data_IF_362803691327
#
_entry.id   IF_362803691327
#
_cell.length_a   1.000
_cell.length_b   1.000
_cell.length_c   1.000
_cell.angle_alpha   90.00
_cell.angle_beta   90.00
_cell.angle_gamma   90.00
#
_symmetry.space_group_name_H-M   'P 1'
#
loop_
_entity.id
_entity.type
_entity.pdbx_description
1 polymer ?
#
# COMPACT_ATOMS: atom_id res chain seq x y z
N UNK A 1 26.30 -18.59 -5.81
CA UNK A 1 25.82 -17.24 -5.70
C UNK A 1 24.96 -17.46 -4.21
N UNK A 2 25.76 -16.82 -3.48
CA UNK A 2 25.09 -17.55 -1.92
C UNK A 2 22.99 -16.49 -2.11
N UNK A 3 22.59 -17.35 -1.93
CA UNK A 3 21.12 -17.19 -1.33
C UNK A 3 20.90 -17.10 -0.27
N UNK A 4 21.27 -16.18 0.21
CA UNK A 4 21.64 -15.24 1.76
C UNK A 4 20.05 -15.39 1.96
N UNK A 5 19.48 -16.55 2.98
CA UNK A 5 18.56 -16.30 3.70
C UNK A 5 18.39 -14.87 4.56
N UNK A 6 17.80 -13.81 3.71
CA UNK A 6 17.51 -12.58 4.87
C UNK A 6 16.44 -12.79 5.69
N UNK A 7 16.37 -12.71 7.03
CA UNK A 7 15.41 -13.37 8.05
C UNK A 7 14.26 -12.44 7.94
N UNK A 8 12.89 -12.55 7.48
CA UNK A 8 11.97 -11.98 7.04
C UNK A 8 11.28 -12.01 8.43
N UNK A 9 11.18 -11.28 9.13
CA UNK A 9 9.90 -11.63 9.63
C UNK A 9 8.46 -11.48 9.50
N UNK A 10 8.57 -13.06 9.76
CA UNK A 10 7.32 -13.52 9.00
C UNK A 10 6.11 -13.21 9.44
N UNK A 11 5.30 -12.21 8.77
CA UNK A 11 3.78 -11.72 8.86
C UNK A 11 3.18 -12.76 7.53
N UNK A 12 2.48 -14.37 8.52
CA UNK A 12 1.54 -15.19 7.76
C UNK A 12 1.82 -15.18 6.32
N UNK A 13 2.82 -16.39 6.56
CA UNK A 13 2.67 -17.35 5.42
C UNK A 13 3.14 -17.40 3.74
N UNK A 14 2.90 -15.91 3.34
CA UNK A 14 3.49 -15.28 2.04
C UNK A 14 4.88 -14.76 1.75
N UNK A 15 5.30 -14.70 2.34
CA UNK A 15 6.84 -13.83 2.62
C UNK A 15 6.48 -12.24 1.74
N UNK A 16 5.90 -11.66 2.18
CA UNK A 16 5.13 -10.22 2.31
C UNK A 16 5.98 -9.60 3.52
N UNK A 17 6.88 -8.47 3.57
CA UNK A 17 7.29 -7.32 4.20
C UNK A 17 6.84 -7.03 5.09
N UNK A 18 6.87 -6.93 6.12
CA UNK A 18 5.76 -5.84 7.34
C UNK A 18 4.91 -4.81 6.47
N UNK A 19 4.59 -4.49 6.60
CA UNK A 19 3.42 -3.22 6.25
C UNK A 19 2.55 -3.38 4.68
N UNK A 20 3.12 -4.16 4.20
CA UNK A 20 2.71 -4.95 2.23
C UNK A 20 0.82 -4.47 2.55
N UNK A 21 0.56 -3.86 1.59
CA UNK A 21 -0.96 -3.20 1.47
C UNK A 21 -2.07 -4.58 1.32
N UNK A 22 -2.97 -4.39 2.11
CA UNK A 22 -4.17 -5.11 1.99
C UNK A 22 -4.36 -5.53 0.09
N UNK A 23 -4.60 -4.42 -0.55
CA UNK A 23 -5.08 -4.86 -2.04
C UNK A 23 -3.99 -3.76 -2.90
N UNK A 24 -3.47 -4.36 -3.81
CA UNK A 24 -2.37 -4.08 -5.42
C UNK A 24 -2.72 -4.52 -6.77
N UNK A 25 -2.72 -4.14 -7.19
CA UNK A 25 -2.63 -4.32 -8.36
C UNK A 25 -1.89 -3.26 -9.63
N UNK A 26 -2.28 -3.90 -11.16
CA UNK A 26 -1.60 -2.88 -12.06
C UNK A 26 -3.05 -2.21 -13.36
N UNK A 27 -2.85 -1.05 -13.03
CA UNK A 27 -4.65 -0.47 -13.38
C UNK A 27 -4.18 -0.64 -14.92
N UNK A 28 -5.28 -1.42 -15.40
CA UNK A 28 -5.23 -1.45 -17.11
C UNK A 28 -5.06 -0.58 -18.00
N UNK A 29 -5.40 0.55 -17.54
CA UNK A 29 -5.72 1.84 -18.61
C UNK A 29 -4.06 2.39 -18.87
N UNK A 30 -3.54 2.00 -18.04
CA UNK A 30 -1.62 2.88 -17.98
C UNK A 30 -0.72 1.98 -17.58
N UNK A 31 -1.29 0.37 -17.04
CA UNK A 31 -0.29 -0.28 -16.06
C UNK A 31 0.62 0.41 -14.81
N UNK A 32 -0.43 1.65 -14.48
CA UNK A 32 0.22 1.68 -13.08
C UNK A 32 0.35 1.00 -11.95
N UNK A 33 1.24 0.46 -11.54
CA UNK A 33 0.83 -0.10 -10.34
C UNK A 33 0.03 0.48 -9.55
N UNK A 34 -0.64 0.17 -8.28
CA UNK A 34 -1.75 0.69 -7.39
C UNK A 34 -1.25 -0.30 -6.00
N UNK A 35 -1.45 0.37 -4.59
CA UNK A 35 -1.51 0.22 -3.53
C UNK A 35 -2.62 0.47 -2.50
N UNK A 36 -3.25 -0.14 -1.99
CA UNK A 36 -4.41 0.41 -0.87
C UNK A 36 -4.31 -0.26 -0.13
N UNK A 37 -4.38 0.26 1.41
CA UNK A 37 -4.41 -0.19 2.71
C UNK A 37 -5.73 -0.51 2.46
N UNK A 38 -6.65 -1.13 3.60
CA UNK A 38 -7.83 -0.71 3.57
C UNK A 38 -8.38 -0.93 5.19
N UNK A 39 -9.20 0.23 5.93
CA UNK A 39 -9.36 0.25 7.17
C UNK A 39 -10.62 0.15 7.84
N UNK A 40 -11.13 -0.32 8.61
CA UNK A 40 -12.49 -0.73 8.87
C UNK A 40 -12.65 0.96 10.38
N UNK A 41 -13.88 2.10 10.17
CA UNK A 41 -14.60 2.22 11.20
C UNK A 41 -12.90 3.47 11.19
N UNK A 42 -12.65 3.78 12.49
CA UNK A 42 -11.52 4.59 12.91
C UNK A 42 -10.07 4.14 12.81
N UNK A 43 -9.93 3.02 12.62
CA UNK A 43 -8.78 2.07 12.25
C UNK A 43 -7.89 2.90 11.47
N UNK A 44 -6.31 2.94 12.14
CA UNK A 44 -5.50 3.78 11.54
C UNK A 44 -4.19 2.64 10.99
N UNK A 45 -3.97 3.41 9.82
CA UNK A 45 -2.30 2.55 9.17
C UNK A 45 -1.18 2.13 10.58
N UNK A 46 -0.67 0.91 10.66
CA UNK A 46 0.72 0.99 10.98
C UNK A 46 1.42 1.94 11.04
N UNK A 47 2.47 2.21 11.62
CA UNK A 47 3.58 2.60 11.25
C UNK A 47 4.52 2.32 10.03
N UNK A 48 4.46 0.47 9.77
CA UNK A 48 5.51 0.11 8.82
C UNK A 48 4.50 0.35 8.08
N UNK A 49 3.33 0.09 7.58
CA UNK A 49 2.07 0.67 6.29
C UNK A 49 2.36 1.92 5.85
N UNK A 50 2.32 2.94 7.31
CA UNK A 50 3.15 4.49 6.78
C UNK A 50 4.27 4.59 5.60
N UNK A 51 4.91 3.57 5.99
CA UNK A 51 6.78 3.66 5.43
C UNK A 51 6.33 2.96 4.13
N UNK A 52 5.61 2.33 3.53
CA UNK A 52 5.86 1.29 3.07
C UNK A 52 5.05 2.02 1.56
N UNK A 53 3.85 2.24 2.17
CA UNK A 53 3.17 3.78 1.12
C UNK A 53 3.78 5.23 0.92
N UNK A 54 4.75 5.23 1.64
CA UNK A 54 5.46 6.57 1.69
C UNK A 54 6.83 6.28 0.74
N UNK A 55 7.03 4.98 0.61
CA UNK A 55 7.93 4.52 -0.46
C UNK A 55 7.78 3.91 -1.53
N UNK A 56 6.24 3.84 -1.99
CA UNK A 56 5.85 3.80 -3.13
C UNK A 56 5.53 4.36 -3.69
N UNK A 57 4.96 5.70 -2.92
CA UNK A 57 4.86 7.40 -3.52
C UNK A 57 6.29 7.66 -3.95
N UNK A 58 7.37 7.72 -3.26
CA UNK A 58 8.44 8.15 -3.85
C UNK A 58 8.80 7.79 -5.21
N UNK A 59 8.29 5.97 -5.69
CA UNK A 59 8.65 5.33 -6.64
C UNK A 59 7.59 6.26 -7.47
N UNK A 60 6.53 6.54 -7.20
CA UNK A 60 5.41 7.71 -8.11
C UNK A 60 4.46 5.95 -8.51
N UNK A 61 4.43 5.17 -7.49
CA UNK A 61 3.48 4.41 -7.64
C UNK A 61 2.00 4.98 -6.60
N UNK A 62 0.97 4.57 -7.17
CA UNK A 62 -0.87 4.53 -6.86
C UNK A 62 -0.52 4.38 -5.45
N UNK A 63 -1.05 5.05 -4.30
CA UNK A 63 -0.57 4.57 -2.91
C UNK A 63 -1.53 4.74 -1.73
N UNK A 64 -2.38 4.49 -1.29
CA UNK A 64 -3.32 5.72 -0.34
C UNK A 64 -3.46 4.07 0.83
N UNK A 65 -4.85 5.16 1.84
CA UNK A 65 -5.26 4.23 2.80
C UNK A 65 -6.78 4.52 2.42
N UNK A 66 -7.80 3.54 2.64
CA UNK A 66 -8.67 3.52 2.19
C UNK A 66 -9.93 3.37 3.49
N UNK A 67 -10.94 3.97 3.39
CA UNK A 67 -12.23 3.60 4.35
C UNK A 67 -13.32 3.15 4.21
N UNK A 68 -13.59 3.54 2.92
CA UNK A 68 -14.84 3.01 1.92
C UNK A 68 -14.13 2.96 0.43
N UNK A 69 -15.54 2.55 -0.60
CA UNK A 69 -15.30 1.95 -1.44
C UNK A 69 -14.87 3.45 -2.57
N UNK A 70 -15.34 4.60 -2.33
CA UNK A 70 -15.27 5.36 -3.28
C UNK A 70 -13.64 6.34 -2.80
N UNK A 71 -13.41 6.00 -1.70
CA UNK A 71 -11.47 6.45 -1.42
C UNK A 71 -10.86 5.13 -2.35
N UNK A 72 -11.20 4.32 -2.14
CA UNK A 72 -10.07 3.45 -2.83
C UNK A 72 -10.61 3.43 -4.48
N UNK A 73 -11.49 3.33 -5.42
CA UNK A 73 -11.47 4.50 -6.44
C UNK A 73 -10.92 5.76 -6.90
N UNK A 74 -10.74 6.25 -5.66
CA UNK A 74 -9.80 7.84 -6.23
C UNK A 74 -8.05 7.39 -5.86
N UNK A 75 -7.88 6.57 -4.84
CA UNK A 75 -6.59 6.04 -5.21
C UNK A 75 -6.15 5.68 -6.06
N UNK A 76 -6.64 4.36 -7.10
CA UNK A 76 -6.72 3.78 -8.51
C UNK A 76 -6.69 4.81 -9.34
N UNK A 77 -7.21 6.14 -9.10
CA UNK A 77 -7.55 7.42 -10.46
C UNK A 77 -6.65 7.83 -10.36
N UNK A 78 -5.68 7.95 -9.03
CA UNK A 78 -4.45 8.68 -8.71
C UNK A 78 -5.49 10.11 -8.17
N UNK A 79 -6.43 10.45 -7.40
CA UNK A 79 -6.68 11.40 -6.98
C UNK A 79 -6.37 11.74 -5.42
N UNK A 80 -6.27 10.61 -4.64
CA UNK A 80 -5.78 10.34 -3.80
C UNK A 80 -5.18 9.74 -3.61
N UNK A 81 -3.96 10.00 -2.24
CA UNK A 81 -2.62 9.61 -2.22
C UNK A 81 -2.32 9.36 -0.50
N UNK A 82 -1.16 8.58 -0.02
CA UNK A 82 -0.64 9.20 1.30
C UNK A 82 -0.43 10.45 1.65
N UNK A 83 -0.35 11.20 0.81
CA UNK A 83 0.43 12.81 0.74
C UNK A 83 -1.22 13.49 1.80
N UNK A 84 -2.01 12.95 0.88
CA UNK A 84 -3.50 13.47 1.93
C UNK A 84 -4.05 13.18 3.54
N UNK A 85 -3.03 12.05 3.97
CA UNK A 85 -3.49 11.35 4.90
C UNK A 85 -3.74 12.24 6.19
N UNK A 86 -4.97 12.38 6.57
CA UNK A 86 -5.20 13.80 7.60
C UNK A 86 -5.77 15.29 7.62
N UNK A 87 -5.58 15.72 5.76
CA UNK A 87 -7.14 16.88 5.39
C UNK A 87 -8.29 16.00 5.57
#
# INVERSE_FOLDING_TARGET
>A
MDSGKKLTHKTRGQGLEKGFPDLFGARSTDGKLFFVEVKIGKGKPSEDQIKFLNAAQDNKILNGVAWNLEQAIEIVNGERSIKNLGE
#
